data_IF_142832012548
#
_entry.id   IF_142832012548
#
_cell.length_a   1.000
_cell.length_b   1.000
_cell.length_c   1.000
_cell.angle_alpha   90.00
_cell.angle_beta   90.00
_cell.angle_gamma   90.00
#
_symmetry.space_group_name_H-M   'P 1'
#
loop_
_entity.id
_entity.type
_entity.pdbx_description
1 polymer ?
#
# COMPACT_ATOMS: atom_id res chain seq x y z
N UNK A 1 45.33 43.77 14.83
CA UNK A 1 43.59 43.44 14.93
C UNK A 1 43.37 42.17 13.78
N UNK A 2 44.56 41.56 13.22
CA UNK A 2 44.07 39.91 12.52
C UNK A 2 43.74 38.87 12.88
N UNK A 3 43.18 38.60 14.43
CA UNK A 3 43.08 37.62 14.61
C UNK A 3 41.80 37.41 15.14
N UNK A 4 40.76 38.34 14.92
CA UNK A 4 39.34 38.68 15.13
C UNK A 4 38.33 37.78 14.12
N UNK A 5 39.00 38.21 12.78
CA UNK A 5 38.30 37.96 11.48
C UNK A 5 38.44 36.48 11.50
N UNK A 6 39.24 35.49 11.57
CA UNK A 6 39.62 34.29 11.22
C UNK A 6 39.24 33.26 12.17
N UNK A 7 38.70 33.70 13.43
CA UNK A 7 38.04 32.95 14.71
C UNK A 7 36.71 33.03 14.32
N UNK A 8 36.10 34.30 14.10
CA UNK A 8 34.51 34.24 13.77
C UNK A 8 34.26 33.41 12.21
N UNK A 9 34.93 33.01 11.31
CA UNK A 9 34.73 32.56 9.96
C UNK A 9 35.18 30.95 10.12
N UNK A 10 35.88 30.65 11.06
CA UNK A 10 36.48 29.12 11.79
C UNK A 10 35.05 28.64 12.83
N UNK A 11 34.16 29.72 13.47
CA UNK A 11 32.98 29.20 14.30
C UNK A 11 31.91 29.25 13.21
N UNK A 12 31.65 29.81 12.25
CA UNK A 12 30.12 29.79 11.46
C UNK A 12 30.58 28.72 10.64
N UNK A 13 31.83 28.42 10.47
CA UNK A 13 32.17 27.07 9.55
C UNK A 13 32.13 25.49 10.40
N UNK A 14 32.08 25.77 11.43
CA UNK A 14 32.36 24.99 12.37
C UNK A 14 30.32 24.47 12.92
N UNK A 15 29.64 26.05 12.98
CA UNK A 15 28.08 25.57 13.67
C UNK A 15 27.67 25.12 12.02
N UNK A 16 27.87 25.80 10.94
CA UNK A 16 26.70 25.52 9.53
C UNK A 16 27.53 23.92 9.43
N UNK A 17 28.55 23.15 9.70
CA UNK A 17 28.99 21.83 9.63
C UNK A 17 28.43 20.96 10.95
N UNK A 18 27.93 21.31 12.13
CA UNK A 18 27.66 20.78 13.05
C UNK A 18 25.99 20.40 12.89
N UNK A 19 25.36 22.02 12.23
CA UNK A 19 24.12 21.48 11.50
C UNK A 19 23.89 20.88 10.39
N UNK A 20 24.75 21.02 9.74
CA UNK A 20 24.45 19.90 8.24
C UNK A 20 24.68 18.42 9.19
N UNK A 21 25.36 18.18 9.87
CA UNK A 21 25.88 16.92 10.55
C UNK A 21 24.35 16.74 11.34
N UNK A 22 23.70 17.51 11.94
CA UNK A 22 22.19 17.37 12.71
C UNK A 22 21.59 16.71 11.58
N UNK A 23 21.24 17.61 10.68
CA UNK A 23 20.37 17.37 9.36
C UNK A 23 20.28 15.86 8.47
N UNK A 24 21.82 15.91 8.67
CA UNK A 24 21.80 14.40 8.26
C UNK A 24 21.39 13.39 8.70
N UNK A 25 22.09 13.10 9.97
CA UNK A 25 21.08 12.29 10.88
C UNK A 25 19.73 12.35 11.35
N UNK A 26 19.00 13.17 11.29
CA UNK A 26 17.98 13.50 11.36
C UNK A 26 17.29 12.70 9.84
N UNK A 27 17.94 12.84 8.86
CA UNK A 27 17.08 12.34 7.68
C UNK A 27 17.36 10.96 7.48
N UNK A 28 18.79 10.56 8.28
CA UNK A 28 18.82 8.86 8.28
C UNK A 28 17.93 8.18 9.31
N UNK A 29 18.07 8.80 10.03
CA UNK A 29 16.91 8.36 11.38
C UNK A 29 15.32 8.15 10.95
N UNK A 30 15.00 9.53 10.28
CA UNK A 30 12.98 9.56 9.93
C UNK A 30 12.92 9.20 8.81
N UNK A 31 13.05 9.22 7.68
CA UNK A 31 13.21 8.83 6.48
C UNK A 31 13.07 7.29 6.34
N UNK A 32 13.83 6.33 6.73
CA UNK A 32 14.00 5.10 6.17
C UNK A 32 12.05 4.38 7.18
N UNK A 33 11.92 5.00 8.11
CA UNK A 33 10.66 4.85 8.94
C UNK A 33 9.42 5.23 8.30
N UNK A 34 9.45 6.68 7.59
CA UNK A 34 8.83 7.40 6.93
C UNK A 34 8.67 6.68 5.41
N UNK A 35 9.30 6.08 4.57
CA UNK A 35 9.77 4.91 3.51
C UNK A 35 8.89 3.98 3.79
N UNK A 36 8.85 3.38 5.18
CA UNK A 36 8.61 2.23 5.62
C UNK A 36 7.02 2.66 5.41
N UNK A 37 6.61 3.42 6.06
CA UNK A 37 5.34 4.09 6.06
C UNK A 37 4.46 4.19 4.57
N UNK A 38 5.47 4.64 4.52
CA UNK A 38 4.32 4.74 2.52
C UNK A 38 4.57 3.62 1.57
N UNK A 39 5.71 2.98 2.13
CA UNK A 39 5.84 1.60 1.03
C UNK A 39 5.21 0.60 1.86
N UNK A 40 4.97 0.36 3.02
CA UNK A 40 4.76 -0.02 4.22
C UNK A 40 3.41 -1.08 3.62
N UNK A 41 3.68 -2.79 2.87
CA UNK A 41 2.44 -3.58 2.90
C UNK A 41 1.66 -2.84 3.70
N UNK A 42 0.89 -2.78 3.51
CA UNK A 42 -1.21 -2.76 4.53
C UNK A 42 -1.52 -3.89 4.90
N UNK A 43 -0.98 -5.05 4.60
CA UNK A 43 -1.12 -6.38 4.88
C UNK A 43 -0.42 -6.65 6.39
N UNK A 44 -0.11 -6.09 6.54
CA UNK A 44 1.35 -6.79 7.37
C UNK A 44 2.18 -7.80 7.13
N UNK A 45 2.22 -8.27 6.55
CA UNK A 45 3.00 -9.60 5.58
C UNK A 45 1.58 -11.08 6.38
N UNK A 46 0.67 -10.58 6.13
CA UNK A 46 -0.71 -11.66 6.16
C UNK A 46 -0.98 -11.84 4.82
N UNK A 47 -1.15 -13.11 4.07
CA UNK A 47 -1.06 -13.52 3.01
C UNK A 47 -1.70 -15.14 3.36
N UNK A 48 -2.49 -15.21 2.28
CA UNK A 48 -3.06 -16.74 2.16
C UNK A 48 -2.90 -17.24 0.70
N UNK A 49 -2.74 -18.73 0.43
CA UNK A 49 -3.32 -18.70 -1.36
C UNK A 49 -4.26 -19.23 -1.75
N UNK A 50 -4.72 -18.96 -2.57
CA UNK A 50 -6.03 -18.74 -3.20
C UNK A 50 -6.00 -19.70 -4.41
N UNK A 51 -7.19 -20.21 -5.13
CA UNK A 51 -7.50 -20.54 -6.71
C UNK A 51 -8.03 -19.29 -6.53
N UNK A 52 -8.15 -18.60 -7.40
CA UNK A 52 -9.19 -17.21 -8.03
C UNK A 52 -10.44 -18.20 -9.29
N UNK A 53 -11.20 -18.07 -8.47
CA UNK A 53 -12.63 -18.72 -9.63
C UNK A 53 -13.06 -17.76 -10.63
N UNK A 54 -13.14 -16.43 -9.91
CA UNK A 54 -13.92 -15.34 -11.06
C UNK A 54 -13.38 -13.92 -10.49
N UNK A 55 -13.17 -12.99 -11.21
CA UNK A 55 -12.59 -11.58 -10.99
C UNK A 55 -13.12 -10.77 -11.92
N UNK A 56 -14.13 -9.73 -10.99
CA UNK A 56 -14.74 -9.11 -11.56
C UNK A 56 -14.60 -7.36 -10.86
N UNK A 57 -14.77 -5.89 -11.45
CA UNK A 57 -15.20 -4.93 -11.00
C UNK A 57 -16.43 -4.28 -10.78
N UNK A 58 -16.90 -3.61 -9.76
CA UNK A 58 -18.35 -3.25 -10.20
C UNK A 58 -18.14 -1.97 -8.89
N UNK A 59 -18.99 -0.96 -9.35
CA UNK A 59 -18.99 0.31 -8.30
C UNK A 59 -19.87 -0.40 -6.77
N UNK A 60 -18.59 0.35 -5.98
CA UNK A 60 -19.79 -0.05 -4.29
C UNK A 60 -21.18 0.69 -4.53
N UNK A 61 -21.87 -0.46 -4.45
CA UNK A 61 -23.38 0.01 -4.42
C UNK A 61 -23.63 0.85 -2.78
N UNK A 62 -23.50 1.78 -2.91
CA UNK A 62 -24.03 2.94 -1.74
C UNK A 62 -25.41 2.95 -1.52
N UNK A 63 -25.76 2.55 -0.86
CA UNK A 63 -27.26 2.63 -0.52
C UNK A 63 -27.61 4.24 -0.47
N UNK A 64 -28.18 4.54 -1.22
CA UNK A 64 -28.66 6.11 -0.94
C UNK A 64 -29.51 6.32 0.21
N UNK A 65 -28.13 7.38 0.34
CA UNK A 65 -29.03 7.93 2.19
C UNK A 65 -28.41 9.50 2.13
N UNK A 66 -27.88 10.15 0.80
CA UNK A 66 -27.99 11.70 1.24
C UNK A 66 -27.96 12.27 -0.95
N UNK A 67 -28.24 11.02 -1.91
CA UNK A 67 -28.14 11.60 -3.07
C UNK A 67 -26.81 11.66 -3.68
N UNK A 68 -25.87 11.19 -2.94
CA UNK A 68 -24.46 11.58 -3.80
C UNK A 68 -23.83 9.96 -3.82
N UNK A 69 -23.89 9.20 -5.06
CA UNK A 69 -23.85 8.01 -5.68
C UNK A 69 -22.67 7.75 -5.23
N UNK A 70 -22.07 6.52 -4.53
CA UNK A 70 -20.35 6.22 -4.03
C UNK A 70 -20.17 5.55 -5.63
N UNK A 71 -19.62 6.57 -6.58
CA UNK A 71 -19.06 6.21 -7.51
C UNK A 71 -17.46 5.38 -6.96
N UNK A 72 -17.02 5.13 -6.35
CA UNK A 72 -15.88 3.79 -5.95
C UNK A 72 -16.05 2.96 -6.62
N UNK A 73 -15.20 2.14 -7.58
CA UNK A 73 -14.97 1.26 -8.42
C UNK A 73 -14.10 0.31 -7.46
N UNK A 74 -14.98 -0.79 -6.94
CA UNK A 74 -14.45 -2.07 -5.92
C UNK A 74 -14.15 -3.48 -6.85
N UNK A 75 -12.99 -3.99 -6.72
CA UNK A 75 -12.92 -5.09 -7.10
C UNK A 75 -13.15 -6.42 -6.35
N UNK A 76 -14.15 -7.56 -7.11
CA UNK A 76 -14.36 -8.68 -6.39
C UNK A 76 -13.45 -9.53 -6.70
N UNK A 77 -13.31 -10.35 -6.06
CA UNK A 77 -12.19 -12.18 -6.61
C UNK A 77 -13.44 -13.06 -5.71
N UNK A 78 -13.70 -13.70 -6.40
CA UNK A 78 -14.28 -15.64 -5.99
C UNK A 78 -13.20 -16.45 -5.82
N UNK A 79 -12.32 -17.05 -4.88
CA UNK A 79 -11.96 -17.91 -4.83
C UNK A 79 -12.24 -19.30 -4.35
N UNK A 80 -11.93 -20.58 -4.17
CA UNK A 80 -11.94 -21.56 -3.95
C UNK A 80 -11.90 -22.13 -2.68
N UNK A 81 -10.68 -21.46 -1.99
CA UNK A 81 -10.78 -21.47 -0.81
C UNK A 81 -10.69 -20.58 0.39
N UNK A 82 -10.73 -19.39 0.23
CA UNK A 82 -10.34 -17.54 0.26
C UNK A 82 -11.63 -17.30 1.00
N UNK A 83 -12.60 -17.95 0.09
CA UNK A 83 -14.24 -17.08 -0.16
C UNK A 83 -13.99 -15.98 -0.94
N UNK A 84 -14.81 -15.25 -0.73
CA UNK A 84 -15.26 -13.62 -1.85
C UNK A 84 -14.14 -12.47 -0.94
N UNK A 85 -13.55 -12.34 -1.79
CA UNK A 85 -12.43 -11.44 -1.70
C UNK A 85 -12.59 -9.79 -1.87
N UNK A 86 -12.59 -8.80 -1.37
CA UNK A 86 -12.63 -7.68 -1.97
C UNK A 86 -11.47 -6.72 -2.01
N UNK A 87 -10.89 -5.92 -2.94
CA UNK A 87 -10.33 -4.70 -3.48
C UNK A 87 -10.79 -3.34 -3.28
N UNK A 88 -10.53 -2.61 -1.98
CA UNK A 88 -11.24 -1.35 -2.33
C UNK A 88 -10.38 -0.53 -3.30
N UNK A 89 -9.26 -0.61 -3.49
CA UNK A 89 -8.46 0.50 -3.92
C UNK A 89 -7.83 -0.92 -5.38
N UNK A 90 -7.52 -0.08 -6.59
CA UNK A 90 -6.50 -0.78 -7.04
C UNK A 90 -4.81 -1.03 -6.69
N UNK A 91 -4.50 -2.22 -6.65
CA UNK A 91 -3.15 -2.35 -6.09
C UNK A 91 -1.98 -1.59 -7.30
N UNK A 92 -2.45 -1.53 -8.25
CA UNK A 92 -1.17 -0.78 -9.32
C UNK A 92 -1.68 0.74 -9.09
N UNK A 93 -1.06 1.61 -8.55
CA UNK A 93 -1.44 3.33 -9.23
C UNK A 93 -1.71 3.52 -10.47
N UNK A 94 -0.80 2.67 -11.52
CA UNK A 94 -1.00 3.43 -12.58
C UNK A 94 -2.20 2.62 -13.40
N UNK A 95 -3.00 1.53 -13.28
CA UNK A 95 -4.09 0.95 -13.58
C UNK A 95 -4.90 0.60 -12.48
N UNK A 96 -5.89 0.98 -13.72
CA UNK A 96 -7.55 0.76 -13.75
C UNK A 96 -7.93 -0.26 -12.76
N UNK A 97 -9.44 -0.45 -11.70
CA UNK A 97 -9.55 -1.76 -11.00
C UNK A 97 -9.90 -2.34 -12.34
N UNK A 98 -10.89 -2.07 -13.11
CA UNK A 98 -11.49 -2.61 -14.07
C UNK A 98 -9.93 -3.79 -14.83
N UNK A 99 -8.88 -2.95 -15.11
CA UNK A 99 -7.99 -3.66 -16.23
C UNK A 99 -6.73 -4.60 -15.02
N UNK A 100 -7.18 -4.09 -13.88
CA UNK A 100 -6.68 -4.95 -13.10
C UNK A 100 -7.23 -6.48 -12.88
N UNK A 101 -8.49 -6.03 -12.74
CA UNK A 101 -9.26 -7.38 -12.38
C UNK A 101 -9.15 -8.22 -13.66
N UNK A 102 -9.21 -7.43 -14.88
CA UNK A 102 -9.04 -8.33 -16.38
C UNK A 102 -7.55 -9.33 -16.36
N UNK A 103 -6.91 -8.63 -15.30
CA UNK A 103 -5.48 -9.31 -15.91
C UNK A 103 -5.70 -10.17 -14.60
N UNK A 104 -6.31 -10.63 -13.89
CA UNK A 104 -6.60 -11.95 -13.08
C UNK A 104 -7.09 -13.12 -13.77
N UNK A 105 -6.55 -13.77 -14.03
CA UNK A 105 -6.75 -15.38 -14.98
C UNK A 105 -7.73 -16.21 -14.11
N UNK A 106 -8.73 -16.48 -14.59
CA UNK A 106 -9.93 -17.37 -14.00
C UNK A 106 -9.48 -18.91 -13.79
N UNK A 107 -9.07 -19.28 -12.78
CA UNK A 107 -8.66 -20.83 -12.35
C UNK A 107 -6.72 -20.75 -11.49
N UNK A 108 -6.40 -19.12 -11.88
CA UNK A 108 -5.17 -19.45 -11.29
C UNK A 108 -4.78 -19.70 -10.04
N UNK A 109 -3.36 -19.73 -9.43
CA UNK A 109 -3.19 -19.67 -8.69
C UNK A 109 -2.82 -18.30 -7.83
N UNK A 110 -2.76 -17.85 -6.56
CA UNK A 110 -2.43 -16.88 -6.27
C UNK A 110 -2.09 -16.66 -4.86
N UNK A 111 -1.19 -15.61 -4.75
CA UNK A 111 -0.74 -15.05 -2.88
C UNK A 111 -1.37 -13.90 -2.89
N UNK A 112 -2.50 -14.03 -2.16
CA UNK A 112 -3.86 -12.99 -1.85
C UNK A 112 -3.22 -12.76 -0.87
N UNK A 113 -2.79 -11.31 -0.42
CA UNK A 113 -2.15 -10.17 0.48
C UNK A 113 -3.67 -9.83 1.75
N UNK A 114 -3.39 -10.19 2.75
CA UNK A 114 -4.69 -9.58 3.59
C UNK A 114 -4.91 -8.48 3.90
N UNK A 115 -5.68 -7.49 4.09
CA UNK A 115 -5.60 -5.99 4.79
C UNK A 115 -6.26 -6.65 6.44
N UNK A 116 -5.49 -5.93 7.37
CA UNK A 116 -5.66 -5.94 8.58
C UNK A 116 -6.98 -5.11 9.07
N UNK A 117 -7.94 -5.23 7.81
CA UNK A 117 -9.40 -4.29 8.15
C UNK A 117 -10.67 -5.10 8.01
N UNK A 118 -11.35 -5.49 9.02
CA UNK A 118 -12.37 -6.58 9.14
C UNK A 118 -13.36 -5.28 8.03
N UNK A 119 -13.74 -6.14 6.83
CA UNK A 119 -15.19 -4.89 6.39
C UNK A 119 -16.48 -5.60 7.02
N UNK A 120 -17.02 -4.42 7.02
CA UNK A 120 -17.88 -4.62 8.12
C UNK A 120 -19.73 -5.42 7.73
N UNK A 121 -19.01 -6.13 6.82
CA UNK A 121 -19.91 -7.59 6.20
C UNK A 121 -19.39 -9.16 6.68
N UNK A 122 -20.44 -10.09 7.12
CA UNK A 122 -19.46 -11.00 7.63
C UNK A 122 -19.59 -11.93 6.30
N UNK A 123 -18.16 -12.56 6.05
CA UNK A 123 -17.74 -13.10 5.15
C UNK A 123 -17.16 -12.41 3.98
N UNK A 124 -16.59 -11.31 4.09
CA UNK A 124 -15.85 -10.47 3.44
C UNK A 124 -14.76 -9.94 3.38
N UNK A 125 -13.84 -10.81 3.15
CA UNK A 125 -12.29 -10.68 3.09
C UNK A 125 -11.74 -9.15 2.41
N UNK A 126 -11.03 -8.29 2.68
CA UNK A 126 -10.16 -7.25 2.56
C UNK A 126 -9.02 -7.70 1.91
N UNK A 127 -8.20 -7.37 0.67
CA UNK A 127 -7.33 -7.16 0.22
C UNK A 127 -6.80 -6.62 -0.18
N UNK A 128 -5.15 -6.32 -0.22
CA UNK A 128 -4.77 -5.43 -0.36
C UNK A 128 -4.17 -5.63 -2.12
N UNK A 129 -3.24 -6.87 -2.54
CA UNK A 129 -3.42 -7.07 -3.65
C UNK A 129 -3.26 -8.89 -3.93
N UNK A 130 -3.06 -9.41 -5.11
CA UNK A 130 -2.93 -10.34 -5.39
C UNK A 130 -1.82 -10.96 -6.32
N UNK A 131 -1.10 -11.56 -6.05
CA UNK A 131 0.36 -12.07 -6.70
C UNK A 131 -0.21 -13.00 -7.39
N UNK A 132 0.03 -13.49 -8.64
CA UNK A 132 0.66 -14.72 -9.49
C UNK A 132 1.43 -15.94 -8.43
N UNK A 133 1.41 -17.31 -7.87
CA UNK A 133 1.56 -17.88 -7.93
C UNK A 133 1.79 -19.34 -8.22
N UNK A 134 2.76 -20.21 -8.51
CA UNK A 134 2.99 -21.21 -8.46
C UNK A 134 2.54 -22.11 -7.60
N UNK A 135 1.77 -23.33 -8.26
CA UNK A 135 0.75 -24.04 -7.30
C UNK A 135 2.49 -25.12 -6.73
N UNK A 136 2.12 -25.65 -5.33
CA UNK A 136 3.46 -26.36 -5.32
C UNK A 136 2.97 -27.69 -5.18
N UNK A 137 3.86 -28.45 -6.21
CA UNK A 137 3.89 -29.30 -7.13
C UNK A 137 3.92 -31.04 -5.92
#
# INVERSE_FOLDING_TARGET
MAQQGTQRTKRRKGMVSTVLLIIAILLLLFLPGYLARIFGDDSEGKYKYCTVEKAWAEYRAGGDLSGNTDYTRVGWVETRECGKLALSESPNKDQSMDDYMASIEPGGYYKVYLKNVQLGSPGLTSVTRLEKAERPS
#
